data_IF_015119376316
#
_entry.id   IF_015119376316
#
_cell.length_a   1.000
_cell.length_b   1.000
_cell.length_c   1.000
_cell.angle_alpha   90.00
_cell.angle_beta   90.00
_cell.angle_gamma   90.00
#
_symmetry.space_group_name_H-M   'P 1'
#
loop_
_entity.id
_entity.type
_entity.pdbx_description
1 polymer ?
#
# COMPACT_ATOMS: atom_id res chain seq x y z
N UNK A 1 -4.45 -11.73 16.99
CA UNK A 1 -4.77 -10.83 16.33
C UNK A 1 -5.08 -10.59 14.92
N UNK A 2 -5.93 -9.93 14.61
CA UNK A 2 -6.22 -9.63 13.08
C UNK A 2 -6.38 -8.01 12.58
N UNK A 3 -5.07 -7.91 12.07
CA UNK A 3 -5.33 -6.28 11.34
C UNK A 3 -5.95 -6.40 9.93
N UNK A 4 -6.93 -5.15 9.69
CA UNK A 4 -7.90 -5.11 8.30
C UNK A 4 -7.07 -3.95 7.51
N UNK A 5 -5.90 -3.80 6.52
CA UNK A 5 -5.47 -2.91 5.74
C UNK A 5 -3.97 -2.64 6.29
N UNK A 6 -3.28 -2.85 5.28
CA UNK A 6 -1.87 -2.39 5.31
C UNK A 6 -0.95 -1.44 4.97
N UNK A 7 -2.43 -0.14 5.44
CA UNK A 7 -2.03 1.20 4.94
C UNK A 7 -0.93 1.84 6.54
N UNK A 8 -0.80 2.59 6.21
CA UNK A 8 0.17 3.50 7.31
C UNK A 8 0.04 2.92 8.49
N UNK A 9 -1.36 2.99 9.26
CA UNK A 9 -1.71 2.71 10.70
C UNK A 9 -1.61 1.26 10.58
N UNK A 10 -1.98 0.32 10.00
CA UNK A 10 -2.53 -0.70 10.41
C UNK A 10 -1.25 -1.88 9.85
N UNK A 11 0.16 -1.02 9.28
CA UNK A 11 1.05 -1.84 9.54
C UNK A 11 1.88 -1.14 10.42
N UNK A 12 1.65 -0.36 11.11
CA UNK A 12 2.76 0.06 12.55
C UNK A 12 1.67 -0.90 13.83
N UNK A 13 0.51 -0.97 13.56
CA UNK A 13 -0.12 -1.69 14.44
C UNK A 13 0.28 -3.37 14.52
N UNK A 14 0.03 -4.01 13.26
CA UNK A 14 0.78 -5.31 12.92
C UNK A 14 2.09 -5.32 13.76
N UNK A 15 2.86 -4.44 13.12
CA UNK A 15 4.09 -4.37 13.83
C UNK A 15 4.49 -4.58 15.09
N UNK A 16 3.63 -3.86 16.05
CA UNK A 16 3.73 -3.73 17.62
C UNK A 16 3.33 -4.69 18.34
N UNK A 17 2.00 -5.51 17.67
CA UNK A 17 1.12 -6.21 18.43
C UNK A 17 2.34 -7.53 17.71
N UNK A 18 3.49 -8.04 16.74
CA UNK A 18 4.06 -9.21 16.74
C UNK A 18 5.45 -9.08 17.29
N UNK A 19 5.91 -7.69 17.64
CA UNK A 19 7.18 -7.41 18.96
C UNK A 19 6.45 -7.84 19.73
N UNK A 20 4.93 -7.76 20.64
CA UNK A 20 4.69 -8.38 22.20
C UNK A 20 3.95 -9.68 21.55
N UNK A 21 4.71 -10.39 20.71
CA UNK A 21 4.79 -12.08 20.90
C UNK A 21 3.52 -12.33 20.44
N UNK A 22 2.45 -11.50 20.04
CA UNK A 22 1.25 -11.98 19.21
C UNK A 22 1.15 -12.80 17.65
N UNK A 23 0.66 -13.81 17.70
CA UNK A 23 0.41 -14.12 16.06
C UNK A 23 -0.57 -13.26 15.46
N UNK A 24 -0.25 -12.22 14.48
CA UNK A 24 -0.99 -11.16 13.73
C UNK A 24 -1.20 -11.64 12.21
N UNK A 25 -2.45 -11.76 11.65
CA UNK A 25 -2.86 -11.58 10.19
C UNK A 25 -3.07 -10.59 10.13
N UNK A 26 -2.50 -10.06 8.44
CA UNK A 26 -3.22 -9.06 8.06
C UNK A 26 -3.50 -9.11 6.66
N UNK A 27 -4.58 -8.60 6.53
CA UNK A 27 -5.37 -8.63 5.55
C UNK A 27 -5.33 -7.55 4.57
N UNK A 28 -5.17 -7.34 3.31
CA UNK A 28 -5.06 -6.07 2.46
C UNK A 28 -5.92 -6.36 1.10
N UNK A 29 -6.43 -5.50 0.86
CA UNK A 29 -7.35 -5.46 -0.45
C UNK A 29 -6.52 -5.26 -1.89
N UNK A 30 -5.48 -4.35 -1.85
CA UNK A 30 -3.89 -4.00 -2.64
C UNK A 30 -3.34 -5.68 -2.90
N UNK A 31 -2.79 -5.42 -4.51
CA UNK A 31 -1.81 -6.49 -4.56
C UNK A 31 -0.27 -6.51 -3.26
N UNK A 32 0.44 -6.94 -3.00
CA UNK A 32 1.85 -6.90 -3.02
C UNK A 32 2.84 -6.17 -3.80
N UNK A 33 2.63 -5.08 -2.97
CA UNK A 33 3.81 -4.25 -3.70
C UNK A 33 5.24 -4.22 -3.05
N UNK A 34 6.50 -4.27 -3.62
CA UNK A 34 7.38 -4.17 -2.64
C UNK A 34 7.85 -2.72 -3.13
N UNK A 35 8.07 -2.17 -1.94
CA UNK A 35 8.98 -0.52 -2.31
C UNK A 35 10.32 -1.01 -2.69
N UNK A 36 10.67 0.11 -3.79
CA UNK A 36 11.78 0.21 -4.59
C UNK A 36 11.46 -0.87 -5.96
N UNK A 37 10.95 -1.71 -5.93
CA UNK A 37 11.27 -3.31 -7.26
C UNK A 37 9.90 -2.64 -7.70
N UNK A 38 8.13 -2.39 -7.59
CA UNK A 38 7.11 -2.64 -7.98
C UNK A 38 6.91 -1.04 -8.70
N UNK A 39 7.73 -0.04 -8.01
CA UNK A 39 7.18 1.50 -7.98
C UNK A 39 7.41 1.20 -9.48
N UNK A 40 7.05 0.74 -10.74
CA UNK A 40 6.72 1.39 -12.16
C UNK A 40 6.81 2.41 -12.56
N UNK A 41 5.78 2.99 -11.63
CA UNK A 41 4.95 4.58 -12.03
C UNK A 41 5.60 5.48 -11.48
N UNK A 42 6.45 5.65 -10.63
CA UNK A 42 6.94 6.34 -9.39
C UNK A 42 7.76 7.29 -10.11
N UNK A 43 8.27 7.09 -11.23
CA UNK A 43 9.55 8.73 -11.59
C UNK A 43 8.77 8.48 -12.90
N UNK A 44 7.25 8.24 -13.55
CA UNK A 44 6.80 8.48 -14.86
C UNK A 44 6.34 10.20 -14.68
N UNK A 45 7.06 10.63 -15.66
CA UNK A 45 6.45 12.34 -15.45
C UNK A 45 5.40 12.23 -15.91
N UNK A 46 4.84 13.52 -15.64
CA UNK A 46 2.98 13.75 -15.63
C UNK A 46 2.17 13.56 -16.98
N UNK A 47 2.93 14.14 -18.00
CA UNK A 47 2.32 13.80 -19.45
C UNK A 47 2.16 12.19 -20.19
N UNK A 48 2.89 11.80 -19.46
CA UNK A 48 2.86 9.70 -19.45
C UNK A 48 1.73 9.70 -18.91
N UNK A 49 0.72 9.92 -18.26
CA UNK A 49 -0.51 9.73 -17.68
C UNK A 49 -1.89 9.96 -18.37
N UNK A 50 -2.43 8.82 -18.60
CA UNK A 50 -3.87 8.85 -20.00
C UNK A 50 -4.85 10.42 -18.72
N UNK A 51 -4.87 10.82 -18.34
CA UNK A 51 -5.22 11.81 -17.70
C UNK A 51 -4.57 13.28 -17.10
N UNK A 52 -3.15 13.19 -17.33
CA UNK A 52 -2.30 13.96 -16.86
C UNK A 52 -3.03 14.95 -15.16
N UNK A 53 -3.32 14.32 -14.34
CA UNK A 53 -3.80 14.64 -13.89
C UNK A 53 -4.82 15.53 -13.29
N UNK A 54 -5.84 15.37 -14.42
CA UNK A 54 -7.42 15.72 -14.74
C UNK A 54 -8.40 14.66 -14.60
N UNK A 55 -9.81 14.99 -14.08
CA UNK A 55 -10.48 13.92 -13.87
C UNK A 55 -10.56 13.26 -14.62
N UNK A 56 -10.62 11.55 -15.16
CA UNK A 56 -11.50 10.75 -15.91
C UNK A 56 -12.98 11.56 -16.23
N UNK A 57 -13.08 12.00 -18.04
CA UNK A 57 -14.28 12.41 -18.42
C UNK A 57 -15.27 10.92 -18.86
N UNK A 58 -16.56 11.43 -18.34
CA UNK A 58 -17.46 9.89 -19.16
C UNK A 58 -17.31 9.82 -20.51
#
# INVERSE_FOLDING_TARGET
>A
AIVVGSGISGGWAAKELCEKGLKVLLLERGRDLKHIQDYLESNKPAWEYPHRGRRTQA
#
